data_IF_161776153681
#
_entry.id   IF_161776153681
#
_cell.length_a   1.000
_cell.length_b   1.000
_cell.length_c   1.000
_cell.angle_alpha   90.00
_cell.angle_beta   90.00
_cell.angle_gamma   90.00
#
_symmetry.space_group_name_H-M   'P 1'
#
loop_
_entity.id
_entity.type
_entity.pdbx_description
1 polymer ?
#
# COMPACT_ATOMS: atom_id res chain seq x y z
N UNK A 1 36.26 -27.16 8.05
CA UNK A 1 35.61 -26.45 9.20
C UNK A 1 35.39 -26.86 9.97
N UNK A 2 35.12 -26.37 11.60
CA UNK A 2 34.47 -26.73 12.16
C UNK A 2 32.69 -26.03 12.16
N UNK A 3 31.92 -27.10 12.18
CA UNK A 3 30.29 -27.04 11.93
C UNK A 3 29.77 -25.77 12.69
N UNK A 4 29.93 -25.15 13.97
CA UNK A 4 29.57 -24.60 14.90
C UNK A 4 30.40 -23.23 14.35
N UNK A 5 31.58 -23.30 13.66
CA UNK A 5 31.74 -21.96 13.59
C UNK A 5 31.33 -21.48 12.09
N UNK A 6 31.00 -22.43 11.32
CA UNK A 6 30.04 -21.64 10.24
C UNK A 6 28.92 -21.10 10.05
N UNK A 7 28.31 -21.59 11.21
CA UNK A 7 26.37 -21.32 11.35
C UNK A 7 27.14 -19.70 12.36
N UNK A 8 27.93 -20.03 13.03
CA UNK A 8 28.06 -18.77 13.75
C UNK A 8 28.71 -17.58 13.08
N UNK A 9 29.64 -17.63 12.35
CA UNK A 9 29.47 -16.60 10.91
C UNK A 9 28.23 -16.40 10.03
N UNK A 10 27.76 -17.48 9.47
CA UNK A 10 26.17 -17.24 8.99
C UNK A 10 25.48 -15.73 9.96
N UNK A 11 25.49 -16.90 11.00
CA UNK A 11 24.42 -15.61 11.79
C UNK A 11 24.91 -14.35 11.77
N UNK A 12 26.05 -14.38 12.21
CA UNK A 12 26.44 -12.73 12.31
C UNK A 12 26.27 -12.36 10.72
N UNK A 13 27.10 -12.47 9.70
CA UNK A 13 26.69 -12.15 7.87
C UNK A 13 24.86 -11.71 8.16
N UNK A 14 24.02 -12.83 8.45
CA UNK A 14 22.43 -12.55 8.61
C UNK A 14 21.80 -10.96 9.31
N UNK A 15 22.42 -11.58 10.33
CA UNK A 15 22.02 -10.41 11.69
C UNK A 15 22.33 -8.72 10.75
N UNK A 16 24.04 -9.12 10.97
CA UNK A 16 24.49 -7.52 10.08
C UNK A 16 23.62 -6.88 9.14
N UNK A 17 23.23 -8.02 7.89
CA UNK A 17 22.59 -7.66 6.50
C UNK A 17 21.55 -7.18 6.51
N UNK A 18 20.76 -7.90 7.74
CA UNK A 18 19.03 -7.65 7.38
C UNK A 18 19.10 -5.92 8.63
N UNK A 19 20.22 -5.99 9.60
CA UNK A 19 19.85 -4.51 10.49
C UNK A 19 20.38 -3.37 9.41
N UNK A 20 21.09 -3.81 8.35
CA UNK A 20 21.79 -2.23 7.55
C UNK A 20 20.67 -2.38 5.79
N UNK A 21 20.19 -3.22 6.20
CA UNK A 21 19.45 -3.05 4.61
C UNK A 21 17.70 -3.22 4.92
N UNK A 22 17.46 -4.31 5.61
CA UNK A 22 15.74 -4.35 5.84
C UNK A 22 15.29 -2.42 6.37
N UNK A 23 14.53 -1.91 5.51
CA UNK A 23 13.70 -1.27 5.98
C UNK A 23 12.76 -1.04 7.29
N UNK A 24 12.02 0.00 7.90
CA UNK A 24 11.09 -0.36 9.02
C UNK A 24 10.05 -0.46 8.56
N UNK A 25 9.35 -0.57 7.04
CA UNK A 25 8.30 -1.54 6.36
C UNK A 25 8.59 -2.70 6.29
N UNK A 26 9.60 -3.46 6.68
CA UNK A 26 9.72 -5.13 6.76
C UNK A 26 9.22 -5.12 8.03
N UNK A 27 8.18 -5.49 8.46
CA UNK A 27 7.60 -5.64 9.79
C UNK A 27 7.39 -7.49 10.30
N UNK A 28 7.56 -8.32 9.27
CA UNK A 28 6.98 -9.70 9.49
C UNK A 28 8.04 -10.59 8.96
N UNK A 29 8.96 -10.63 7.32
CA UNK A 29 10.16 -10.59 7.57
C UNK A 29 11.38 -10.11 7.71
N UNK A 30 11.43 -10.46 9.39
CA UNK A 30 12.64 -9.50 10.09
C UNK A 30 13.60 -10.37 10.18
N UNK A 31 15.08 -10.22 11.51
CA UNK A 31 16.10 -10.89 11.78
C UNK A 31 15.01 -11.47 13.18
N UNK A 32 13.68 -11.15 13.48
CA UNK A 32 13.55 -12.45 14.29
C UNK A 32 12.62 -13.20 13.80
N UNK A 33 12.05 -13.10 12.91
CA UNK A 33 11.72 -14.35 11.71
C UNK A 33 12.51 -15.23 11.77
N UNK A 34 13.44 -14.70 11.15
CA UNK A 34 14.67 -15.83 10.63
C UNK A 34 15.40 -16.57 11.57
N UNK A 35 15.44 -15.89 12.97
CA UNK A 35 16.04 -16.70 14.28
C UNK A 35 15.39 -18.08 14.90
N UNK A 36 13.97 -17.31 14.82
CA UNK A 36 12.76 -18.36 14.65
C UNK A 36 12.96 -19.33 14.17
N UNK A 37 12.60 -19.16 12.81
CA UNK A 37 12.66 -20.26 11.67
C UNK A 37 14.24 -21.15 12.08
N UNK A 38 15.09 -20.30 12.42
CA UNK A 38 16.73 -21.26 12.77
C UNK A 38 16.05 -22.28 13.59
N UNK A 39 15.54 -21.94 14.87
CA UNK A 39 15.48 -22.56 15.98
C UNK A 39 14.33 -23.45 15.89
N UNK A 40 13.31 -22.98 15.28
CA UNK A 40 12.48 -24.54 14.83
C UNK A 40 12.93 -25.55 14.25
N UNK A 41 13.41 -25.14 12.92
CA UNK A 41 14.69 -25.88 12.38
C UNK A 41 15.18 -26.94 13.17
N UNK A 42 15.98 -26.57 13.52
CA UNK A 42 17.00 -27.29 14.52
C UNK A 42 16.25 -27.95 15.77
N UNK A 43 15.18 -27.72 16.23
CA UNK A 43 14.28 -28.26 17.11
C UNK A 43 13.69 -29.50 16.12
N UNK A 44 13.00 -29.42 14.96
CA UNK A 44 12.37 -30.42 14.44
C UNK A 44 13.55 -31.10 14.01
N UNK A 45 14.32 -30.84 13.70
CA UNK A 45 15.79 -32.01 13.02
C UNK A 45 16.54 -32.92 14.09
N UNK A 46 16.29 -32.15 15.69
CA UNK A 46 16.66 -33.20 16.93
C UNK A 46 15.70 -33.86 16.80
N UNK A 47 14.06 -34.15 16.95
CA UNK A 47 13.34 -35.09 17.26
C UNK A 47 13.16 -35.56 15.86
N UNK A 48 13.79 -35.79 15.00
CA UNK A 48 13.58 -36.33 13.25
C UNK A 48 15.07 -37.18 13.57
N UNK A 49 15.99 -36.74 14.25
CA UNK A 49 17.38 -37.69 14.39
C UNK A 49 18.21 -37.39 13.27
N UNK A 50 17.72 -36.10 12.72
CA UNK A 50 18.48 -35.73 11.22
C UNK A 50 20.38 -36.05 11.39
N UNK A 51 20.96 -36.39 10.48
CA UNK A 51 22.28 -36.59 10.46
C UNK A 51 22.97 -34.88 10.41
N UNK A 52 24.05 -34.85 11.52
CA UNK A 52 24.76 -33.95 11.82
C UNK A 52 24.99 -32.80 10.86
N UNK A 53 25.72 -33.27 9.61
CA UNK A 53 25.92 -32.71 8.53
C UNK A 53 24.69 -32.32 7.80
N UNK A 54 23.39 -33.04 7.48
CA UNK A 54 22.82 -32.55 7.26
C UNK A 54 21.80 -31.24 8.16
N UNK A 55 21.92 -31.27 9.20
CA UNK A 55 21.57 -30.54 10.13
C UNK A 55 22.24 -29.20 9.91
N UNK A 56 23.49 -29.40 9.65
CA UNK A 56 24.29 -27.96 9.66
C UNK A 56 23.82 -27.08 8.55
N UNK A 57 23.10 -28.07 7.11
CA UNK A 57 23.09 -27.60 5.76
C UNK A 57 21.63 -26.83 6.32
N UNK A 58 20.70 -27.35 7.08
CA UNK A 58 19.27 -27.23 7.71
C UNK A 58 19.59 -26.10 8.31
N UNK A 59 20.25 -25.55 9.06
CA UNK A 59 20.77 -24.16 9.81
C UNK A 59 20.98 -23.31 9.22
N UNK A 60 21.80 -23.55 7.98
CA UNK A 60 22.22 -22.67 7.44
C UNK A 60 21.27 -22.24 6.18
N UNK A 61 20.20 -22.98 5.40
CA UNK A 61 19.25 -22.48 4.88
C UNK A 61 18.43 -22.02 6.07
N UNK A 62 18.13 -22.70 6.82
CA UNK A 62 17.46 -21.13 7.57
C UNK A 62 17.58 -19.88 7.72
N UNK A 63 18.88 -19.88 7.75
CA UNK A 63 19.08 -18.66 8.49
C UNK A 63 19.63 -17.51 6.97
N UNK A 64 19.51 -18.19 5.98
CA UNK A 64 19.91 -17.57 4.59
C UNK A 64 18.30 -17.59 3.78
N UNK A 65 17.16 -18.11 4.18
CA UNK A 65 16.44 -18.14 3.49
C UNK A 65 15.53 -17.25 2.85
N UNK A 66 15.38 -15.96 3.93
CA UNK A 66 15.15 -14.72 3.23
C UNK A 66 16.28 -13.51 3.35
N UNK A 67 16.85 -13.98 3.45
CA UNK A 67 17.92 -12.28 2.73
C UNK A 67 18.19 -11.54 1.97
N UNK A 68 17.04 -12.54 0.69
CA UNK A 68 17.04 -12.23 -0.64
C UNK A 68 15.84 -10.25 -0.31
N UNK A 69 15.41 -10.39 0.56
CA UNK A 69 14.04 -9.54 1.16
C UNK A 69 14.83 -8.52 1.04
N UNK A 70 16.37 -7.27 1.38
CA UNK A 70 16.88 -6.77 0.99
C UNK A 70 16.81 -6.58 0.03
N UNK A 71 17.11 -7.13 -1.37
CA UNK A 71 16.70 -6.22 -2.66
C UNK A 71 15.51 -6.33 -3.47
N UNK A 72 14.92 -7.69 -3.27
CA UNK A 72 13.36 -7.68 -3.56
C UNK A 72 12.62 -8.46 -2.74
N UNK A 73 11.11 -8.14 -2.74
CA UNK A 73 10.00 -8.47 -2.01
C UNK A 73 9.75 -9.91 -2.74
N UNK A 74 9.14 -9.96 -4.15
CA UNK A 74 8.75 -10.58 -4.52
C UNK A 74 10.09 -11.92 -5.47
N UNK A 75 9.61 -13.12 -5.36
CA UNK A 75 11.13 -13.77 -5.89
C UNK A 75 12.39 -13.52 -5.12
N UNK A 76 12.23 -13.20 -3.84
CA UNK A 76 13.27 -13.21 -2.86
C UNK A 76 14.05 -14.62 -2.46
N UNK A 77 13.78 -15.84 -2.62
CA UNK A 77 14.18 -17.12 -2.74
C UNK A 77 15.07 -17.40 -3.69
N UNK A 78 14.68 -16.81 -4.81
CA UNK A 78 16.14 -16.69 -5.77
C UNK A 78 17.36 -15.91 -5.49
N UNK A 79 17.22 -14.84 -5.10
CA UNK A 79 18.13 -13.86 -4.42
C UNK A 79 18.62 -14.75 -3.21
N UNK A 80 18.21 -14.75 -2.61
CA UNK A 80 18.45 -15.48 -1.07
C UNK A 80 19.39 -16.48 -1.34
N UNK A 81 19.01 -17.67 -2.31
CA UNK A 81 19.40 -18.50 -2.70
C UNK A 81 21.24 -18.03 -3.51
N UNK A 82 21.35 -16.79 -4.57
CA UNK A 82 22.00 -16.45 -4.91
C UNK A 82 23.12 -15.89 -3.64
N UNK A 83 22.81 -15.42 -2.80
CA UNK A 83 23.26 -14.67 -1.47
C UNK A 83 23.99 -15.78 -0.67
N UNK A 84 23.33 -16.56 -0.41
CA UNK A 84 23.61 -17.75 0.27
C UNK A 84 24.81 -18.53 -0.53
N UNK A 85 24.87 -18.74 -1.94
CA UNK A 85 25.81 -19.39 -2.15
C UNK A 85 26.93 -18.60 -2.42
N UNK A 86 26.98 -17.33 -2.76
CA UNK A 86 28.09 -16.16 -2.69
C UNK A 86 29.26 -16.28 -1.78
N UNK A 87 28.03 -15.64 -0.41
CA UNK A 87 28.67 -15.85 0.97
C UNK A 87 29.54 -17.67 1.28
N UNK A 88 28.58 -18.78 0.88
CA UNK A 88 29.28 -19.70 1.19
C UNK A 88 30.30 -20.27 0.81
N UNK A 89 30.65 -19.47 -0.68
CA UNK A 89 31.87 -20.25 -1.09
C UNK A 89 33.01 -19.43 -0.68
N UNK A 90 32.99 -17.85 -0.64
CA UNK A 90 34.09 -16.73 0.46
C UNK A 90 34.38 -17.39 1.72
N UNK A 91 33.46 -18.84 2.13
CA UNK A 91 34.11 -18.85 3.44
C UNK A 91 34.27 -20.45 3.01
N UNK A 92 34.43 -20.86 1.87
CA UNK A 92 35.37 -21.84 1.46
C UNK A 92 34.56 -23.30 1.74
N UNK A 93 33.11 -22.81 2.15
CA UNK A 93 32.09 -24.05 2.35
C UNK A 93 31.95 -24.96 0.79
N UNK A 94 31.92 -26.41 1.65
CA UNK A 94 31.98 -27.22 0.13
C UNK A 94 30.68 -27.29 -1.00
N UNK A 95 31.11 -27.26 -2.29
CA UNK A 95 30.17 -27.06 -2.87
C UNK A 95 28.70 -27.92 -3.20
N UNK A 96 29.41 -29.38 -2.48
CA UNK A 96 28.28 -30.33 -2.84
C UNK A 96 27.22 -29.55 -1.52
N UNK A 97 27.53 -29.04 -0.44
CA UNK A 97 27.03 -28.82 0.87
C UNK A 97 26.15 -27.39 0.68
N UNK A 98 26.72 -26.74 -0.52
CA UNK A 98 26.05 -25.74 -0.73
C UNK A 98 24.89 -25.62 -1.84
N UNK A 99 25.13 -26.39 -3.00
CA UNK A 99 23.96 -27.10 -2.75
C UNK A 99 23.16 -27.77 -2.73
N UNK A 100 22.84 -28.46 -1.54
CA UNK A 100 21.63 -29.19 -1.18
C UNK A 100 21.64 -27.68 -0.01
N UNK A 101 22.19 -26.69 0.45
CA UNK A 101 21.59 -24.97 1.11
C UNK A 101 20.69 -24.70 0.36
N UNK A 102 21.33 -24.23 -1.04
CA UNK A 102 20.43 -23.66 -2.62
C UNK A 102 19.15 -24.61 -2.49
N UNK A 103 19.50 -25.64 -2.79
CA UNK A 103 17.83 -26.44 -2.57
C UNK A 103 16.90 -26.46 -1.58
N UNK A 104 17.50 -26.16 -0.68
CA UNK A 104 16.38 -26.01 0.66
C UNK A 104 15.84 -24.42 0.76
N UNK A 105 16.77 -23.74 0.45
CA UNK A 105 16.42 -22.19 0.17
C UNK A 105 14.92 -22.26 -0.87
N UNK A 106 15.19 -23.18 -1.91
CA UNK A 106 14.26 -23.01 -2.68
C UNK A 106 12.60 -23.74 -2.92
N UNK A 107 13.10 -24.41 -1.32
CA UNK A 107 12.02 -24.90 -1.19
C UNK A 107 11.27 -25.21 -0.14
N UNK A 108 11.73 -23.70 0.25
CA UNK A 108 10.57 -22.59 0.61
C UNK A 108 9.59 -21.68 0.40
N UNK A 109 9.68 -21.61 -1.19
CA UNK A 109 8.59 -21.23 -2.24
C UNK A 109 7.43 -21.78 -1.85
N UNK A 110 6.37 -20.88 -1.87
CA UNK A 110 4.90 -21.01 -1.67
C UNK A 110 4.53 -22.23 -2.35
N UNK A 111 4.91 -22.35 -3.32
CA UNK A 111 4.50 -23.38 -4.70
C UNK A 111 5.15 -24.64 -4.82
N UNK A 112 6.26 -24.81 -3.85
CA UNK A 112 7.12 -25.91 -3.61
C UNK A 112 6.23 -27.18 -3.27
N UNK A 113 6.51 -27.97 -3.60
CA UNK A 113 6.07 -29.35 -2.81
C UNK A 113 7.43 -29.86 -2.40
N UNK A 114 7.71 -30.18 -1.19
CA UNK A 114 8.88 -31.05 -0.52
C UNK A 114 8.72 -32.07 -1.17
N UNK A 115 10.16 -32.44 -1.60
CA UNK A 115 10.81 -33.60 -2.12
C UNK A 115 11.35 -34.70 -1.36
N UNK A 116 12.26 -34.20 0.18
CA UNK A 116 12.94 -34.49 0.71
C UNK A 116 12.38 -34.15 2.45
N UNK A 117 12.90 -34.80 3.57
CA UNK A 117 12.48 -34.60 4.82
C UNK A 117 13.00 -32.91 5.30
N UNK A 118 13.88 -33.22 4.77
CA UNK A 118 14.87 -31.70 5.41
C UNK A 118 14.00 -30.60 4.26
N UNK A 119 13.55 -30.68 3.03
CA UNK A 119 12.68 -29.82 2.84
C UNK A 119 11.17 -29.46 3.72
N UNK A 120 10.81 -30.54 3.82
CA UNK A 120 9.41 -30.63 4.80
C UNK A 120 9.87 -29.95 6.62
N UNK A 121 11.20 -30.16 7.07
CA UNK A 121 11.55 -29.47 7.74
C UNK A 121 11.73 -27.98 7.57
N UNK A 122 12.44 -27.57 6.73
CA UNK A 122 12.32 -26.17 6.45
C UNK A 122 11.26 -25.74 6.27
N UNK A 123 10.27 -25.91 5.61
CA UNK A 123 8.61 -25.16 5.27
C UNK A 123 7.74 -25.48 6.13
N UNK A 124 7.96 -26.41 7.26
CA UNK A 124 7.02 -26.23 8.49
C UNK A 124 8.04 -25.66 9.41
N UNK A 125 9.18 -25.09 9.52
CA UNK A 125 9.92 -24.44 10.47
C UNK A 125 9.39 -22.84 9.71
N UNK A 126 9.37 -22.19 8.60
CA UNK A 126 8.88 -21.28 8.11
C UNK A 126 7.73 -20.95 8.21
N UNK A 127 6.86 -21.73 8.47
CA UNK A 127 5.52 -21.52 8.60
C UNK A 127 4.87 -22.08 9.99
N UNK A 128 5.90 -21.35 11.25
CA UNK A 128 5.83 -21.68 12.50
C UNK A 128 4.96 -20.71 13.18
N UNK A 129 4.94 -19.71 12.26
CA UNK A 129 4.25 -18.38 12.86
C UNK A 129 2.90 -18.71 13.02
N UNK A 130 2.34 -19.67 11.87
CA UNK A 130 0.57 -19.92 12.28
C UNK A 130 0.01 -20.12 13.29
N UNK A 131 1.04 -21.30 13.96
CA UNK A 131 0.74 -21.72 15.96
C UNK A 131 1.23 -20.73 16.21
N UNK A 132 1.95 -19.63 16.52
CA UNK A 132 2.76 -18.24 17.24
C UNK A 132 1.09 -17.93 18.27
N UNK A 133 1.47 -17.85 19.22
CA UNK A 133 0.28 -17.42 20.42
C UNK A 133 -0.03 -16.12 19.90
N UNK A 134 0.98 -14.90 19.41
CA UNK A 134 0.64 -13.29 18.94
C UNK A 134 0.25 -13.84 17.54
N UNK A 135 -0.09 -14.57 16.37
CA UNK A 135 -0.80 -14.59 15.52
C UNK A 135 -1.35 -13.55 14.38
N UNK A 136 -2.09 -13.21 15.61
CA UNK A 136 -3.01 -11.62 14.76
C UNK A 136 -2.31 -10.74 14.68
N UNK A 137 -1.23 -10.15 15.31
CA UNK A 137 -0.22 -9.62 15.33
C UNK A 137 1.02 -9.67 14.03
N UNK A 138 1.43 -11.06 13.74
CA UNK A 138 1.86 -11.25 12.27
C UNK A 138 0.82 -11.20 11.39
N UNK A 139 -0.32 -11.27 11.74
CA UNK A 139 -0.70 -11.37 10.24
C UNK A 139 -1.41 -9.64 9.79
N UNK A 140 -0.86 -8.82 10.83
CA UNK A 140 -0.94 -7.06 10.84
C UNK A 140 0.18 -6.65 10.26
N UNK A 141 1.53 -7.13 10.82
CA UNK A 141 2.90 -7.03 9.85
C UNK A 141 2.70 -7.54 8.51
N UNK A 142 2.86 -8.66 8.32
CA UNK A 142 1.90 -9.41 6.80
C UNK A 142 1.40 -8.24 6.10
N UNK A 143 0.33 -7.84 7.12
CA UNK A 143 -0.71 -7.18 5.52
C UNK A 143 -0.47 -5.76 5.73
N UNK A 144 0.84 -5.17 6.55
CA UNK A 144 1.05 -3.60 5.95
C UNK A 144 2.69 -4.05 5.40
N UNK A 145 3.11 -5.15 4.82
CA UNK A 145 4.18 -5.37 4.03
C UNK A 145 3.84 -5.48 3.07
N UNK A 146 2.64 -6.38 2.75
CA UNK A 146 1.52 -6.33 1.32
C UNK A 146 1.15 -5.24 0.80
N UNK A 147 0.60 -4.14 1.80
CA UNK A 147 0.18 -2.80 1.20
C UNK A 147 1.58 -2.00 0.89
N UNK A 148 2.53 -1.82 1.23
CA UNK A 148 3.89 -0.97 1.04
C UNK A 148 4.95 -1.77 -0.04
N UNK A 149 5.06 -3.19 -0.23
CA UNK A 149 5.98 -4.15 -1.06
C UNK A 149 4.90 -4.32 -2.13
N UNK A 150 4.36 -4.82 -2.41
CA UNK A 150 3.19 -5.00 -3.35
C UNK A 150 2.16 -4.23 -4.03
N UNK A 151 1.71 -3.40 -3.02
CA UNK A 151 0.32 -2.25 -3.19
C UNK A 151 -1.19 -3.26 -3.18
N UNK A 152 -0.77 -4.06 -2.45
CA UNK A 152 -1.96 -5.06 -2.09
C UNK A 152 -2.63 -4.95 -0.77
N UNK A 153 -3.84 -3.81 -1.06
CA UNK A 153 -4.16 -3.15 0.04
C UNK A 153 -5.77 -4.11 0.57
N UNK A 154 -5.64 -4.49 1.54
CA UNK A 154 -6.66 -5.54 2.10
C UNK A 154 -7.61 -4.58 3.02
N UNK A 155 -9.11 -4.85 3.12
CA UNK A 155 -9.48 -4.26 4.75
C UNK A 155 -9.58 -5.24 5.62
N UNK A 156 -9.80 -4.77 6.53
CA UNK A 156 -9.79 -6.25 8.11
C UNK A 156 -10.45 -7.44 7.48
N UNK A 157 -11.63 -7.19 6.78
CA UNK A 157 -12.81 -8.71 6.82
C UNK A 157 -11.93 -9.46 5.64
N UNK A 158 -11.35 -9.08 4.38
CA UNK A 158 -10.81 -9.70 3.37
C UNK A 158 -10.46 -10.43 3.65
N UNK A 159 -9.13 -9.22 4.46
CA UNK A 159 -7.70 -10.53 4.99
C UNK A 159 -8.13 -10.96 6.20
N UNK A 160 -8.82 -11.25 7.36
CA UNK A 160 -9.59 -12.30 7.96
C UNK A 160 -10.29 -13.28 6.51
N UNK A 161 -10.56 -13.78 6.29
CA UNK A 161 -10.90 -14.50 5.25
C UNK A 161 -10.00 -15.24 4.60
N UNK A 162 -8.97 -14.27 4.32
CA UNK A 162 -8.20 -14.98 3.08
C UNK A 162 -7.01 -15.63 4.01
N UNK A 163 -6.72 -15.20 5.64
CA UNK A 163 -5.55 -16.09 6.48
C UNK A 163 -6.56 -17.19 6.58
N UNK A 164 -7.93 -17.10 7.28
CA UNK A 164 -8.89 -18.10 7.51
C UNK A 164 -8.76 -19.34 6.62
N UNK A 165 -8.99 -19.31 4.98
CA UNK A 165 -8.71 -19.65 3.95
C UNK A 165 -7.16 -20.83 4.04
N UNK A 166 -6.16 -19.96 4.59
CA UNK A 166 -4.67 -20.60 4.37
C UNK A 166 -4.29 -21.22 5.40
N UNK A 167 -5.02 -21.04 7.30
CA UNK A 167 -5.05 -21.83 7.69
C UNK A 167 -5.09 -23.24 7.45
N UNK A 168 -6.66 -23.01 7.09
CA UNK A 168 -7.31 -24.31 6.61
C UNK A 168 -7.10 -25.03 5.73
N UNK A 169 -6.27 -24.45 4.55
CA UNK A 169 -5.58 -25.32 3.55
C UNK A 169 -4.32 -26.09 3.71
N UNK A 170 -3.49 -24.97 4.28
CA UNK A 170 -2.28 -25.68 5.08
C UNK A 170 -2.04 -26.95 5.80
N UNK A 171 -1.03 -27.27 5.86
CA UNK A 171 -0.66 -28.60 5.97
C UNK A 171 0.48 -29.05 6.58
N UNK A 172 1.12 -29.39 7.92
CA UNK A 172 2.18 -29.48 8.37
C UNK A 172 2.86 -30.88 7.76
N UNK A 173 4.04 -30.74 7.29
CA UNK A 173 4.67 -31.72 6.48
C UNK A 173 5.17 -33.14 6.79
N UNK A 174 5.72 -32.51 8.31
CA UNK A 174 6.34 -33.57 9.17
C UNK A 174 5.34 -33.87 10.21
N UNK A 175 5.57 -35.34 10.76
CA UNK A 175 4.50 -35.73 11.97
C UNK A 175 4.95 -35.05 13.67
N UNK A 176 6.21 -35.02 13.38
CA UNK A 176 6.80 -33.52 14.94
C UNK A 176 5.77 -32.29 14.87
N UNK A 177 6.05 -31.67 13.73
CA UNK A 177 5.38 -30.56 13.39
C UNK A 177 3.86 -30.57 13.50
N UNK A 178 3.33 -31.31 13.22
CA UNK A 178 1.97 -31.83 12.70
C UNK A 178 1.71 -31.81 14.53
N UNK A 179 2.37 -32.49 15.04
CA UNK A 179 2.21 -32.84 16.71
C UNK A 179 2.24 -31.58 17.83
N UNK A 180 3.02 -31.15 17.24
CA UNK A 180 3.45 -29.62 18.47
C UNK A 180 2.75 -28.62 17.99
N UNK A 181 2.42 -28.19 16.34
CA UNK A 181 2.06 -27.18 16.08
C UNK A 181 0.32 -27.24 15.80
N UNK A 182 0.08 -28.28 15.54
CA UNK A 182 -1.87 -28.20 14.76
C UNK A 182 -2.09 -27.45 15.62
N UNK A 183 -2.42 -28.10 16.83
CA UNK A 183 -3.20 -27.97 18.09
C UNK A 183 -3.43 -25.90 18.05
N UNK A 184 -1.99 -25.29 18.17
CA UNK A 184 -2.10 -24.14 18.51
C UNK A 184 -2.66 -23.20 17.31
N UNK A 185 -2.15 -23.88 16.15
CA UNK A 185 -2.73 -23.41 14.61
C UNK A 185 -4.24 -23.53 14.49
N UNK A 186 -4.77 -24.52 15.06
CA UNK A 186 -6.12 -24.98 14.80
C UNK A 186 -6.89 -23.87 16.30
N UNK A 187 -6.37 -23.30 17.08
CA UNK A 187 -6.75 -22.71 18.18
C UNK A 187 -7.04 -20.93 17.41
N UNK A 188 -5.52 -20.63 16.11
CA UNK A 188 -5.84 -19.24 15.60
C UNK A 188 -6.47 -19.28 15.24
N UNK A 189 -7.02 -20.26 14.22
CA UNK A 189 -8.01 -20.53 12.87
C UNK A 189 -9.05 -20.08 14.16
N UNK A 190 -9.48 -20.73 14.83
CA UNK A 190 -11.32 -20.39 15.80
C UNK A 190 -11.09 -19.14 15.74
N UNK A 191 -9.91 -18.43 16.50
CA UNK A 191 -9.71 -16.93 16.70
C UNK A 191 -10.14 -16.01 15.68
N UNK A 192 -9.31 -16.18 15.01
CA UNK A 192 -9.97 -15.18 13.72
C UNK A 192 -11.93 -15.53 12.97
N UNK A 193 -11.72 -16.89 13.48
CA UNK A 193 -13.56 -17.04 12.87
C UNK A 193 -14.59 -16.46 13.98
N UNK A 194 -14.09 -16.17 15.52
CA UNK A 194 -14.87 -16.30 15.72
C UNK A 194 -14.53 -14.13 15.72
N UNK A 195 -13.35 -13.43 15.51
CA UNK A 195 -13.10 -12.43 15.53
C UNK A 195 -13.71 -11.80 13.85
N UNK A 196 -13.92 -12.16 12.74
CA UNK A 196 -14.55 -12.38 11.87
C UNK A 196 -16.03 -12.72 11.69
N UNK A 197 -16.37 -13.78 13.00
CA UNK A 197 -18.00 -13.33 13.10
C UNK A 197 -18.54 -12.15 13.94
N UNK A 198 -17.50 -11.45 15.35
CA UNK A 198 -18.16 -10.46 15.55
C UNK A 198 -18.03 -9.05 14.50
N UNK A 199 -17.27 -9.28 13.73
CA UNK A 199 -17.00 -8.17 13.06
C UNK A 199 -18.47 -8.12 11.42
N UNK A 200 -18.72 -8.97 11.33
CA UNK A 200 -19.69 -9.29 10.30
C UNK A 200 -20.90 -9.28 11.21
N UNK A 201 -21.48 -9.29 12.80
CA UNK A 201 -22.31 -9.11 13.55
C UNK A 201 -22.18 -7.70 13.44
N UNK A 202 -21.36 -7.08 13.66
CA UNK A 202 -21.35 -5.24 14.06
C UNK A 202 -21.50 -4.77 12.58
N UNK A 203 -21.24 -5.30 11.91
CA UNK A 203 -21.44 -4.32 10.01
C UNK A 203 -22.91 -4.77 10.29
N UNK A 204 -23.53 -5.96 10.47
CA UNK A 204 -25.08 -6.41 10.16
C UNK A 204 -25.86 -5.26 11.29
N UNK A 205 -25.38 -5.46 12.99
CA UNK A 205 -26.03 -4.18 13.44
C UNK A 205 -26.03 -2.87 13.29
N UNK A 206 -25.27 -2.87 12.62
CA UNK A 206 -25.16 -0.94 11.96
C UNK A 206 -25.68 -0.82 10.95
N UNK A 207 -26.27 -2.26 9.97
CA UNK A 207 -27.07 -2.40 8.28
C UNK A 207 -28.17 -2.07 9.01
N UNK A 208 -28.53 -2.89 10.17
CA UNK A 208 -30.19 -3.23 11.09
C UNK A 208 -30.42 -2.13 11.35
N UNK A 209 -29.82 -0.77 12.10
CA UNK A 209 -30.37 0.44 12.34
C UNK A 209 -29.68 1.42 11.65
N UNK A 210 -30.93 2.37 11.64
CA UNK A 210 -30.45 3.98 10.62
C UNK A 210 -29.30 4.50 11.85
N UNK A 211 -28.31 4.48 10.92
CA UNK A 211 -27.33 5.40 11.44
C UNK A 211 -27.68 6.65 11.88
N UNK A 212 -28.46 7.51 10.99
CA UNK A 212 -29.17 8.69 11.33
C UNK A 212 -30.73 9.15 11.60
N UNK A 213 -31.50 8.10 11.94
CA UNK A 213 -32.62 8.55 12.66
C UNK A 213 -32.35 7.97 14.05
N UNK A 214 -32.45 9.22 14.80
CA UNK A 214 -32.63 9.26 16.10
C UNK A 214 -31.10 9.46 16.91
N UNK A 215 -29.83 9.32 15.72
CA UNK A 215 -28.43 10.13 16.44
C UNK A 215 -28.23 11.63 16.09
N UNK A 216 -28.35 12.10 16.97
CA UNK A 216 -28.11 13.54 16.70
C UNK A 216 -26.45 13.44 16.54
N UNK A 217 -25.76 13.17 17.24
CA UNK A 217 -24.45 13.29 17.01
C UNK A 217 -24.30 12.50 15.86
N UNK A 218 -24.45 11.43 15.04
CA UNK A 218 -24.26 11.04 13.29
C UNK A 218 -24.70 12.11 12.55
N UNK A 219 -26.23 12.95 12.68
CA UNK A 219 -26.34 13.68 12.00
C UNK A 219 -25.33 14.96 12.13
N UNK A 220 -25.26 15.43 13.56
CA UNK A 220 -24.24 16.50 13.21
C UNK A 220 -22.77 16.06 12.92
N UNK A 221 -22.21 14.91 12.82
CA UNK A 221 -20.75 14.88 12.06
C UNK A 221 -21.39 14.87 10.45
N UNK A 222 -22.04 14.19 9.96
CA UNK A 222 -22.28 14.10 8.29
C UNK A 222 -22.85 15.51 7.69
N UNK A 223 -23.54 16.43 8.67
CA UNK A 223 -23.64 18.03 7.70
C UNK A 223 -22.33 18.78 8.27
N UNK A 224 -21.47 18.79 9.45
CA UNK A 224 -20.19 19.30 9.73
C UNK A 224 -19.30 18.40 8.49
N UNK A 225 -19.22 17.68 8.13
CA UNK A 225 -18.41 17.06 7.36
C UNK A 225 -18.45 17.39 5.86
N UNK A 226 -20.66 17.34 5.69
CA UNK A 226 -20.76 18.10 3.97
C UNK A 226 -20.10 19.57 4.13
N UNK A 227 -20.15 20.46 5.15
CA UNK A 227 -20.03 21.74 5.34
C UNK A 227 -18.48 21.75 5.15
N UNK A 228 -17.73 21.24 5.58
CA UNK A 228 -15.81 21.68 5.69
C UNK A 228 -15.78 20.76 4.07
N UNK A 229 -16.44 19.89 3.79
CA UNK A 229 -15.90 19.32 2.03
C UNK A 229 -16.32 20.61 1.11
N UNK A 230 -17.71 21.52 1.16
CA UNK A 230 -18.00 22.73 0.67
C UNK A 230 -16.93 23.47 1.08
N UNK A 231 -16.22 24.18 1.82
CA UNK A 231 -15.58 24.88 2.74
C UNK A 231 -14.47 24.58 1.95
N UNK A 232 -13.56 23.27 1.89
CA UNK A 232 -12.30 23.40 1.49
C UNK A 232 -12.34 23.34 0.05
N UNK A 233 -13.55 23.05 -0.74
CA UNK A 233 -13.76 23.10 -2.03
C UNK A 233 -13.69 24.26 -2.89
N UNK A 234 -14.25 25.35 -1.69
CA UNK A 234 -14.08 27.03 -2.21
C UNK A 234 -13.23 27.73 -1.85
N UNK A 235 -12.29 26.84 -0.83
CA UNK A 235 -10.54 27.22 -0.94
C UNK A 235 -9.68 26.81 -1.82
N UNK A 236 -9.73 25.38 -2.33
CA UNK A 236 -9.51 24.66 -3.51
C UNK A 236 -9.43 25.47 -4.52
N UNK A 237 -11.00 26.11 -4.66
CA UNK A 237 -11.42 26.83 -6.23
C UNK A 237 -10.44 28.53 -6.44
N UNK A 238 -10.79 28.76 -5.01
CA UNK A 238 -10.21 30.11 -5.05
C UNK A 238 -8.33 30.22 -4.89
N UNK A 239 -8.42 29.27 -4.81
CA UNK A 239 -6.46 28.91 -4.39
C UNK A 239 -5.91 28.56 -6.07
N UNK A 240 -6.85 28.23 -6.80
CA UNK A 240 -6.49 27.87 -8.20
C UNK A 240 -6.90 29.23 -8.92
N UNK A 241 -7.82 29.84 -8.63
CA UNK A 241 -8.02 31.36 -9.40
C UNK A 241 -7.46 32.13 -9.62
N UNK A 242 -6.77 32.51 -7.89
CA UNK A 242 -5.58 33.20 -7.48
C UNK A 242 -4.33 33.06 -8.86
N UNK A 243 -4.24 31.59 -8.82
CA UNK A 243 -2.51 30.93 -9.55
C UNK A 243 -2.74 31.44 -11.22
N UNK A 244 -4.24 31.18 -11.34
CA UNK A 244 -4.78 31.31 -12.94
C UNK A 244 -4.15 33.31 -13.26
N UNK A 245 -5.04 33.98 -11.92
CA UNK A 245 -4.72 35.69 -12.07
C UNK A 245 -3.33 35.36 -12.22
N UNK A 246 -2.54 34.93 -11.60
CA UNK A 246 -1.29 35.51 -11.41
C UNK A 246 -0.45 35.15 -12.07
N UNK A 247 -0.33 34.57 -12.89
CA UNK A 247 0.11 33.43 -14.47
C UNK A 247 -0.39 34.14 -15.29
N UNK A 248 -1.47 34.69 -15.69
CA UNK A 248 -2.38 35.27 -16.46
C UNK A 248 -1.53 37.13 -16.74
N UNK A 249 -0.87 37.42 -15.11
CA UNK A 249 -0.89 39.03 -15.31
C UNK A 249 0.64 38.82 -15.80
N UNK A 250 1.40 37.87 -15.58
CA UNK A 250 3.10 37.67 -15.60
C UNK A 250 2.88 37.62 -16.95
N UNK A 251 1.94 36.42 -17.63
CA UNK A 251 2.52 36.03 -19.31
C UNK A 251 1.93 37.69 -19.92
N UNK A 252 0.92 38.55 -19.61
CA UNK A 252 0.54 39.90 -20.12
C UNK A 252 1.18 40.56 -20.18
N UNK A 253 2.29 40.87 -18.77
CA UNK A 253 3.50 41.86 -18.57
C UNK A 253 4.38 41.87 -19.72
N UNK A 254 5.13 40.35 -19.38
CA UNK A 254 6.23 39.83 -19.86
C UNK A 254 6.40 39.40 -21.52
N UNK A 255 5.08 39.29 -22.13
CA UNK A 255 4.91 39.01 -23.11
C UNK A 255 5.23 40.10 -24.47
N UNK A 256 4.90 41.29 -24.29
CA UNK A 256 5.12 42.88 -24.75
C UNK A 256 6.15 43.21 -24.73
N UNK A 257 7.10 42.98 -23.27
CA UNK A 257 8.35 43.49 -22.82
C UNK A 257 9.28 42.64 -23.93
N UNK A 258 9.35 41.44 -23.78
CA UNK A 258 10.15 39.97 -24.53
C UNK A 258 10.15 40.58 -26.75
N UNK A 259 8.56 40.77 -26.92
CA UNK A 259 8.67 41.14 -28.31
C UNK A 259 9.58 42.71 -28.23
N UNK A 260 9.35 43.10 -27.76
CA UNK A 260 9.67 44.76 -27.78
C UNK A 260 11.78 44.81 -27.77
N UNK A 261 11.86 43.90 -26.68
CA UNK A 261 13.19 44.04 -26.42
C UNK A 261 14.07 42.54 -26.98
N UNK A 262 13.77 41.32 -27.61
CA UNK A 262 14.40 40.48 -27.99
C UNK A 262 15.14 40.89 -29.02
N UNK A 263 15.53 41.71 -30.04
CA UNK A 263 16.83 42.51 -30.71
C UNK A 263 17.42 42.63 -30.25
N UNK A 264 17.78 43.69 -29.20
CA UNK A 264 18.78 44.32 -28.28
C UNK A 264 19.07 43.65 -27.16
N UNK A 265 18.30 42.41 -26.64
CA UNK A 265 18.79 42.04 -25.38
C UNK A 265 18.23 40.51 -25.30
N UNK A 266 19.19 39.73 -27.03
CA UNK A 266 18.80 38.63 -26.67
C UNK A 266 19.31 37.61 -25.75
N UNK A 267 20.05 37.66 -25.00
CA UNK A 267 20.59 36.84 -23.65
C UNK A 267 19.20 36.75 -22.66
N UNK A 268 18.25 37.68 -22.60
CA UNK A 268 16.73 37.84 -21.79
C UNK A 268 15.93 36.49 -22.38
N UNK A 269 16.22 36.19 -23.92
CA UNK A 269 14.99 35.31 -24.51
C UNK A 269 15.22 33.81 -23.67
N UNK A 270 16.29 33.41 -23.05
CA UNK A 270 16.32 32.22 -22.60
C UNK A 270 15.41 32.07 -21.00
N UNK A 271 15.84 32.99 -20.21
CA UNK A 271 15.01 33.20 -18.76
C UNK A 271 13.67 33.09 -19.08
N UNK A 272 13.56 34.09 -20.19
CA UNK A 272 11.93 34.69 -20.53
C UNK A 272 11.09 33.33 -20.76
N UNK A 273 11.74 32.78 -21.64
CA UNK A 273 11.34 31.32 -22.04
C UNK A 273 10.43 30.33 -21.39
N UNK A 274 11.63 30.25 -20.02
CA UNK A 274 11.54 29.07 -18.93
C UNK A 274 10.38 29.89 -18.20
N UNK A 275 10.29 30.98 -18.57
CA UNK A 275 8.81 31.91 -17.12
C UNK A 275 7.81 31.27 -17.82
N UNK A 276 7.74 31.63 -19.06
CA UNK A 276 6.80 31.49 -19.91
C UNK A 276 5.58 30.26 -20.21
N UNK A 277 7.12 29.54 -20.05
CA UNK A 277 6.67 27.70 -20.40
C UNK A 277 6.36 27.25 -19.07
N UNK A 278 6.80 27.86 -17.79
CA UNK A 278 5.89 27.72 -16.08
C UNK A 278 4.54 28.07 -16.10
N UNK A 279 4.49 29.41 -16.79
CA UNK A 279 3.26 29.96 -16.38
C UNK A 279 2.37 29.09 -17.46
N UNK A 280 2.46 28.58 -18.46
CA UNK A 280 1.27 28.13 -19.19
C UNK A 280 1.20 26.60 -18.48
N UNK A 281 2.28 26.05 -18.33
CA UNK A 281 1.81 25.05 -17.27
C UNK A 281 1.76 24.84 -16.07
N UNK A 282 1.28 25.83 -15.17
CA UNK A 282 0.74 26.41 -13.78
C UNK A 282 -0.66 26.44 -14.19
N UNK A 283 -0.80 26.78 -15.56
CA UNK A 283 -2.23 27.69 -15.79
C UNK A 283 -2.95 26.24 -16.12
N UNK A 284 -2.62 25.61 -16.46
CA UNK A 284 -3.28 23.96 -17.03
C UNK A 284 -3.33 23.44 -15.85
N UNK A 285 -2.61 23.12 -15.20
CA UNK A 285 -3.27 22.46 -13.63
C UNK A 285 -3.97 23.26 -12.45
N UNK A 286 -3.71 24.44 -12.56
CA UNK A 286 -4.88 25.48 -12.20
C UNK A 286 -5.90 24.79 -12.98
N UNK A 287 -6.17 25.14 -14.01
CA UNK A 287 -7.90 24.63 -14.98
C UNK A 287 -8.22 23.63 -14.55
N UNK A 288 -7.29 22.35 -14.11
CA UNK A 288 -8.01 21.38 -14.28
C UNK A 288 -8.11 20.97 -12.69
N UNK A 289 -7.86 21.89 -11.74
CA UNK A 289 -7.93 21.70 -10.27
C UNK A 289 -9.40 22.54 -10.00
N UNK A 290 -9.50 23.68 -10.81
CA UNK A 290 -11.28 24.54 -11.22
C UNK A 290 -12.44 23.26 -12.14
N UNK A 291 -11.85 22.33 -13.04
CA UNK A 291 -12.41 22.07 -13.94
C UNK A 291 -14.13 20.99 -13.37
N UNK A 292 -15.01 21.03 -13.73
CA UNK A 292 -16.26 20.62 -13.55
C UNK A 292 -16.31 19.41 -13.10
N UNK A 293 -16.99 18.23 -12.52
CA UNK A 293 -17.15 16.66 -12.70
C UNK A 293 -17.82 16.56 -13.92
N UNK A 294 -17.75 16.05 -14.68
CA UNK A 294 -18.86 14.88 -15.58
C UNK A 294 -19.49 14.06 -14.94
N UNK A 295 -20.59 14.70 -15.56
CA UNK A 295 -21.78 13.49 -14.85
C UNK A 295 -22.84 13.10 -15.64
N UNK A 296 -23.31 12.05 -15.78
CA UNK A 296 -24.51 11.90 -16.65
C UNK A 296 -25.98 12.56 -16.69
N UNK A 297 -26.10 13.23 -15.72
CA UNK A 297 -27.43 13.87 -15.80
C UNK A 297 -28.41 13.44 -15.17
N UNK A 298 -28.42 11.83 -15.26
CA UNK A 298 -29.55 10.87 -15.04
C UNK A 298 -29.26 9.86 -14.21
N UNK A 299 -30.20 9.32 -13.79
CA UNK A 299 -30.32 8.13 -12.85
C UNK A 299 -31.21 7.69 -12.72
N UNK A 300 -31.34 5.67 -13.10
CA UNK A 300 -32.14 5.29 -13.40
C UNK A 300 -32.51 4.58 -11.59
N UNK A 301 -33.99 4.37 -11.49
CA UNK A 301 -34.01 3.75 -10.21
C UNK A 301 -33.86 2.40 -9.55
N UNK A 302 -33.52 1.88 -10.34
CA UNK A 302 -32.32 0.63 -10.17
C UNK A 302 -31.39 0.75 -9.48
N UNK A 303 -30.38 1.65 -10.21
CA UNK A 303 -28.98 2.28 -9.94
C UNK A 303 -29.39 2.73 -8.51
N UNK A 304 -30.26 3.77 -7.92
CA UNK A 304 -30.63 4.43 -7.18
C UNK A 304 -30.80 2.77 -5.62
N UNK A 305 -31.38 1.81 -6.16
CA UNK A 305 -31.66 0.75 -4.91
C UNK A 305 -30.66 -0.05 -4.86
N UNK A 306 -29.79 -0.29 -5.60
CA UNK A 306 -28.72 -0.94 -5.45
C UNK A 306 -26.98 0.75 -4.46
N UNK A 307 -27.40 1.35 -4.60
CA UNK A 307 -26.71 2.06 -3.61
C UNK A 307 -25.21 2.80 -4.54
N UNK A 308 -25.50 2.39 -6.13
CA UNK A 308 -24.61 2.85 -7.18
C UNK A 308 -24.46 4.62 -7.27
N UNK A 309 -25.44 4.97 -7.12
CA UNK A 309 -26.09 6.52 -7.25
C UNK A 309 -26.58 7.40 -6.29
N UNK A 310 -26.92 8.80 -6.47
CA UNK A 310 -27.38 9.02 -5.42
C UNK A 310 -28.43 10.37 -6.41
N UNK A 311 -29.48 10.71 -5.82
CA UNK A 311 -30.43 12.03 -6.00
C UNK A 311 -29.91 13.34 -5.18
N UNK A 312 -29.19 13.43 -4.56
CA UNK A 312 -28.62 15.00 -3.70
C UNK A 312 -27.47 15.24 -4.54
N UNK A 313 -26.78 15.04 -4.98
CA UNK A 313 -25.83 15.35 -6.28
C UNK A 313 -26.88 16.47 -7.27
N UNK A 314 -26.85 17.25 -8.06
CA UNK A 314 -27.33 17.97 -9.40
C UNK A 314 -27.30 17.26 -10.17
N UNK A 315 -25.75 16.82 -10.46
CA UNK A 315 -25.39 16.41 -11.43
C UNK A 315 -25.75 15.06 -11.71
N UNK A 316 -26.81 14.32 -10.74
CA UNK A 316 -27.58 12.58 -11.19
C UNK A 316 -28.23 13.32 -11.74
N UNK A 317 -29.36 14.09 -11.47
CA UNK A 317 -30.55 13.99 -12.02
C UNK A 317 -31.24 15.39 -12.74
N UNK A 318 -30.28 16.27 -13.05
CA UNK A 318 -30.83 17.49 -13.67
C UNK A 318 -31.37 17.35 -15.34
N UNK A 319 -31.08 15.96 -15.90
CA UNK A 319 -31.71 15.33 -17.06
C UNK A 319 -32.96 14.62 -17.07
N UNK A 320 -33.62 14.60 -15.43
CA UNK A 320 -34.41 13.33 -15.11
C UNK A 320 -36.15 14.20 -15.29
N UNK A 321 -36.97 13.64 -15.38
CA UNK A 321 -38.01 14.58 -15.40
C UNK A 321 -38.91 14.34 -14.30
N UNK A 322 -39.61 15.26 -13.89
CA UNK A 322 -39.99 15.96 -12.18
C UNK A 322 -40.74 14.82 -11.70
N UNK A 323 -41.46 13.53 -12.59
CA UNK A 323 -41.81 12.40 -12.24
C UNK A 323 -41.19 11.67 -11.44
N UNK A 324 -40.18 10.66 -12.03
CA UNK A 324 -39.21 10.32 -12.02
C UNK A 324 -38.38 10.62 -10.61
N UNK A 325 -37.85 11.82 -10.90
CA UNK A 325 -37.04 12.39 -9.78
C UNK A 325 -38.05 12.78 -8.36
N UNK A 326 -38.94 12.53 -7.79
CA UNK A 326 -40.31 12.71 -6.69
C UNK A 326 -40.04 11.19 -6.35
N UNK A 327 -40.57 10.37 -7.42
CA UNK A 327 -40.34 9.09 -7.02
C UNK A 327 -39.28 8.52 -6.54
N UNK A 328 -37.67 8.62 -6.79
CA UNK A 328 -36.47 8.15 -6.75
C UNK A 328 -36.94 8.90 -4.99
N UNK A 329 -36.70 10.70 -4.86
CA UNK A 329 -36.94 10.64 -3.43
C UNK A 329 -37.69 10.00 -2.42
N UNK A 330 -38.71 10.43 -2.95
CA UNK A 330 -39.68 9.39 -2.12
C UNK A 330 -39.40 7.69 -1.55
N UNK A 331 -38.83 7.69 -2.30
CA UNK A 331 -37.89 5.62 -2.16
C UNK A 331 -36.92 5.69 -1.13
N UNK A 332 -36.32 6.85 -1.55
CA UNK A 332 -34.80 6.98 -0.74
C UNK A 332 -35.19 7.15 0.71
N UNK A 333 -36.34 8.45 1.41
CA UNK A 333 -36.59 8.63 2.62
C UNK A 333 -37.00 7.99 3.48
N UNK A 334 -38.25 7.07 2.08
CA UNK A 334 -39.26 5.62 2.64
C UNK A 334 -38.50 4.82 3.49
N UNK A 335 -37.38 4.36 2.83
CA UNK A 335 -36.44 3.60 3.75
C UNK A 335 -35.00 4.36 4.18
N UNK A 336 -34.87 4.03 5.65
CA UNK A 336 -33.77 4.80 6.29
C UNK A 336 -32.29 3.86 6.00
N UNK A 337 -31.99 3.12 5.63
CA UNK A 337 -30.99 2.28 5.48
C UNK A 337 -30.64 2.84 4.22
N UNK A 338 -31.46 3.02 2.61
CA UNK A 338 -30.83 3.68 1.63
C UNK A 338 -31.00 5.02 1.61
N UNK A 339 -31.58 5.83 2.80
CA UNK A 339 -31.17 6.81 3.14
C UNK A 339 -29.68 7.32 3.26
N UNK A 340 -29.22 6.53 4.46
CA UNK A 340 -28.32 7.09 5.48
C UNK A 340 -27.30 5.89 4.62
N UNK A 341 -27.10 5.26 3.19
CA UNK A 341 -26.03 4.58 2.67
C UNK A 341 -25.95 5.73 1.45
N UNK A 342 -26.91 6.14 0.82
CA UNK A 342 -27.55 7.28 -0.11
C UNK A 342 -26.50 8.67 0.35
N UNK A 343 -26.34 9.02 1.94
CA UNK A 343 -25.63 10.56 2.42
C UNK A 343 -24.40 10.32 2.27
N UNK A 344 -23.89 8.91 2.49
CA UNK A 344 -22.75 8.19 3.23
C UNK A 344 -21.90 7.87 1.71
N UNK A 345 -22.22 7.67 0.63
CA UNK A 345 -21.99 7.49 -0.51
C UNK A 345 -21.62 8.62 -1.71
N UNK A 346 -22.77 10.09 -0.98
CA UNK A 346 -22.24 11.11 -1.31
C UNK A 346 -21.24 11.62 -0.71
N UNK A 347 -21.14 11.84 0.15
CA UNK A 347 -20.27 11.93 0.81
C UNK A 347 -18.32 11.60 0.70
N UNK A 348 -18.55 10.26 0.06
CA UNK A 348 -17.43 9.79 0.09
C UNK A 348 -16.69 10.12 -1.62
N UNK A 349 -18.08 10.23 -2.82
CA UNK A 349 -17.79 10.85 -3.35
C UNK A 349 -17.00 12.36 -3.50
N UNK A 350 -17.85 13.04 -2.74
CA UNK A 350 -17.38 14.52 -2.59
C UNK A 350 -15.85 14.38 -2.05
N UNK A 351 -15.29 13.75 -1.18
CA UNK A 351 -13.77 13.68 -0.50
C UNK A 351 -12.80 12.99 -1.74
N UNK A 352 -13.12 12.18 -2.05
CA UNK A 352 -13.08 11.89 -3.35
C UNK A 352 -12.38 12.97 -4.72
N UNK A 353 -13.12 13.55 -5.00
CA UNK A 353 -13.56 14.85 -5.83
C UNK A 353 -12.46 16.03 -5.31
N UNK A 354 -12.62 16.17 -4.02
CA UNK A 354 -12.04 17.05 -3.57
C UNK A 354 -10.18 16.79 -3.45
N UNK A 355 -10.30 15.45 -2.62
CA UNK A 355 -8.51 15.01 -3.06
C UNK A 355 -8.22 15.30 -4.47
N UNK A 356 -8.73 15.06 -5.53
CA UNK A 356 -8.20 15.31 -6.87
C UNK A 356 -7.98 17.05 -7.61
N UNK A 357 -8.81 17.48 -7.11
CA UNK A 357 -8.40 19.28 -6.86
C UNK A 357 -7.63 19.65 -5.82
N UNK A 358 -7.14 19.04 -5.12
CA UNK A 358 -6.01 19.58 -4.16
C UNK A 358 -4.62 18.63 -4.54
N UNK A 359 -4.55 17.30 -5.11
CA UNK A 359 -3.38 17.01 -5.80
C UNK A 359 -3.40 17.82 -7.17
N UNK A 360 -4.45 18.06 -7.84
CA UNK A 360 -3.82 18.86 -9.24
C UNK A 360 -3.15 20.35 -8.76
N UNK A 361 -3.81 20.84 -7.88
CA UNK A 361 -3.36 22.41 -7.24
C UNK A 361 -1.90 21.82 -6.34
N UNK A 362 -1.38 21.25 -5.73
CA UNK A 362 -0.32 21.13 -5.51
C UNK A 362 0.42 20.80 -6.66
N UNK A 363 0.45 20.21 -7.88
CA UNK A 363 1.41 20.49 -8.85
C UNK A 363 1.65 21.59 -9.47
N UNK A 364 0.50 22.27 -9.42
CA UNK A 364 0.39 23.74 -9.88
C UNK A 364 1.08 24.64 -8.84
N UNK A 365 0.60 24.27 -7.62
CA UNK A 365 2.08 25.24 -7.33
C UNK A 365 3.84 25.01 -6.93
N UNK A 366 4.07 23.58 -7.18
CA UNK A 366 5.17 22.65 -7.25
C UNK A 366 5.84 23.36 -8.59
N UNK A 367 4.88 23.47 -9.70
CA UNK A 367 5.69 23.70 -11.20
C UNK A 367 5.88 25.70 -10.97
N UNK A 368 5.09 25.87 -10.49
CA UNK A 368 5.11 27.70 -10.12
C UNK A 368 6.51 27.72 -9.33
N UNK A 369 6.97 27.44 -8.04
CA UNK A 369 7.64 27.51 -7.29
C UNK A 369 9.37 27.29 -7.76
N UNK A 370 9.06 25.90 -8.37
CA UNK A 370 10.37 25.60 -8.44
C UNK A 370 10.80 26.48 -10.04
N UNK A 371 9.70 26.48 -10.81
CA UNK A 371 9.87 27.31 -12.80
C UNK A 371 10.74 28.81 -12.77
N UNK A 372 9.79 29.31 -11.38
CA UNK A 372 10.16 31.21 -11.21
C UNK A 372 11.33 31.06 -10.57
N UNK A 373 11.96 30.13 -9.41
CA UNK A 373 13.43 29.81 -8.74
C UNK A 373 14.46 29.33 -10.10
N UNK A 374 14.22 28.72 -11.07
CA UNK A 374 15.24 28.38 -12.46
C UNK A 374 14.86 29.59 -13.21
N UNK A 375 13.90 30.23 -13.04
CA UNK A 375 13.95 31.66 -13.72
C UNK A 375 14.99 32.38 -13.43
N UNK A 376 14.92 32.84 -11.80
CA UNK A 376 15.80 34.14 -11.25
C UNK A 376 17.20 33.46 -11.23
N UNK A 377 16.99 32.42 -11.05
CA UNK A 377 18.95 31.62 -11.32
C UNK A 377 19.04 32.37 -12.63
N UNK A 378 18.00 31.78 -13.52
CA UNK A 378 18.50 31.89 -15.33
C UNK A 378 18.93 33.08 -15.47
N UNK A 379 18.27 34.53 -15.19
CA UNK A 379 18.28 35.44 -15.15
C UNK A 379 19.64 35.81 -14.35
N UNK A 380 19.39 35.61 -13.04
CA UNK A 380 21.01 36.44 -12.72
C UNK A 380 22.18 35.71 -13.62
N UNK A 381 22.02 34.36 -13.67
CA UNK A 381 23.37 34.39 -14.54
C UNK A 381 23.38 34.97 -16.06
N UNK A 382 22.26 34.91 -16.54
CA UNK A 382 22.45 35.57 -18.24
C UNK A 382 22.82 37.19 -17.68
N UNK A 383 22.36 37.85 -16.82
CA UNK A 383 23.23 39.37 -16.14
C UNK A 383 24.56 39.28 -15.94
N UNK A 384 25.24 38.30 -15.76
CA UNK A 384 26.80 38.05 -15.31
C UNK A 384 27.36 37.90 -16.62
N UNK A 385 26.74 37.27 -17.61
CA UNK A 385 27.63 36.74 -18.53
C UNK A 385 27.35 37.73 -19.89
N UNK A 386 26.11 39.16 -19.44
CA UNK A 386 26.23 39.78 -20.27
C UNK A 386 27.82 41.19 -21.01
N UNK A 387 28.75 40.83 -19.63
CA UNK A 387 29.64 41.76 -20.04
C UNK A 387 31.26 40.94 -21.03
#
# INVERSE_FOLDING_TARGET
>A
MDANGIIEKTGNYVTTLLKEKLTPDHTYHDLEHTLMVKSVAEQLADELKVPDDEREALSLAALLHDVGYVDVYDGHEAVSKQMAKDFLQEQGYPEEKIELVSKLIEATRMEHQPGTELESILKDADLVNLAHPNYEEHLANLRHEWAVFRGEEYNELAWLEENIQFLKKHRYFTGVARDKFQSSKKANEKTLKKKLKQMAKAVKKVDSSSLLAGNRSAQMMFKTTLRNHIDLTNIADNKANIMLSINALIITITMPLLASNAQENPFLLFPTSILLTTCVISIIFATLATRPIRTKGFTRLEDLRQGKTNLFFFGNFYKMNLADYKSGIRQVVSDEEILDDTIITDLFFLGKALGTKFYQLRICYSVFMVGVTITVISFAVAFLFKG
#
